data_IF_690399284131
#
_entry.id   IF_690399284131
#
_cell.length_a   1.000
_cell.length_b   1.000
_cell.length_c   1.000
_cell.angle_alpha   90.00
_cell.angle_beta   90.00
_cell.angle_gamma   90.00
#
_symmetry.space_group_name_H-M   'P 1'
#
loop_
_entity.id
_entity.type
_entity.pdbx_description
1 polymer ?
#
# COMPACT_ATOMS: atom_id res chain seq x y z
N UNK A 1 58.22 13.88 -24.36
CA UNK A 1 56.96 14.52 -24.27
C UNK A 1 55.93 13.89 -25.21
N UNK A 2 55.80 12.78 -25.69
CA UNK A 2 54.58 12.08 -26.29
C UNK A 2 54.14 10.75 -24.54
N UNK A 3 55.14 10.55 -23.74
CA UNK A 3 54.53 9.99 -21.93
C UNK A 3 53.82 10.85 -21.62
N UNK A 4 53.92 11.93 -21.63
CA UNK A 4 53.12 13.09 -20.72
C UNK A 4 52.01 13.06 -21.23
N UNK A 5 51.62 13.17 -22.22
CA UNK A 5 50.15 13.26 -23.17
C UNK A 5 49.22 12.00 -23.22
N UNK A 6 50.23 11.25 -23.18
CA UNK A 6 49.50 9.92 -23.38
C UNK A 6 48.55 9.19 -21.86
N UNK A 7 50.01 10.23 -20.56
CA UNK A 7 48.89 9.73 -18.88
C UNK A 7 47.38 10.83 -19.13
N UNK A 8 47.98 11.71 -19.36
CA UNK A 8 46.85 13.19 -19.38
C UNK A 8 45.64 12.31 -20.06
N UNK A 9 45.99 11.34 -21.11
CA UNK A 9 44.59 11.21 -21.93
C UNK A 9 43.54 10.33 -21.41
N UNK A 10 44.38 9.18 -20.59
CA UNK A 10 43.55 8.13 -19.84
C UNK A 10 43.54 8.48 -18.86
N UNK A 11 43.86 9.82 -17.81
CA UNK A 11 43.12 9.83 -16.55
C UNK A 11 42.12 10.83 -16.87
N UNK A 12 42.06 11.49 -17.92
CA UNK A 12 40.23 12.34 -18.69
C UNK A 12 39.67 10.53 -19.14
N UNK A 13 40.32 10.07 -19.70
CA UNK A 13 39.16 8.80 -20.12
C UNK A 13 38.45 7.97 -18.69
N UNK A 14 39.26 7.84 -17.77
CA UNK A 14 38.80 7.00 -16.47
C UNK A 14 38.21 8.21 -15.68
N UNK A 15 38.57 9.35 -15.49
CA UNK A 15 37.29 10.25 -14.97
C UNK A 15 35.81 10.41 -15.88
N UNK A 16 36.01 10.18 -17.05
CA UNK A 16 34.67 10.09 -17.45
C UNK A 16 33.67 8.72 -17.58
N UNK A 17 34.77 7.68 -17.57
CA UNK A 17 33.86 6.75 -17.14
C UNK A 17 33.18 6.61 -15.89
N UNK A 18 33.83 6.86 -14.46
CA UNK A 18 33.37 7.19 -13.42
C UNK A 18 32.57 8.34 -13.12
N UNK A 19 32.11 9.08 -14.32
CA UNK A 19 31.31 10.38 -13.95
C UNK A 19 29.76 9.32 -14.71
N UNK A 20 29.99 9.02 -15.62
CA UNK A 20 28.86 7.74 -16.34
C UNK A 20 28.39 7.09 -15.73
N UNK A 21 29.11 6.71 -14.73
CA UNK A 21 28.82 5.72 -13.57
C UNK A 21 27.53 5.90 -12.72
N UNK A 22 28.07 7.12 -11.70
CA UNK A 22 26.93 7.84 -11.52
C UNK A 22 25.62 8.14 -12.27
N UNK A 23 25.19 8.22 -12.85
CA UNK A 23 24.06 9.36 -13.54
C UNK A 23 23.11 7.76 -14.04
N UNK A 24 23.90 6.81 -14.30
CA UNK A 24 23.18 5.44 -14.31
C UNK A 24 22.55 4.70 -13.07
N UNK A 25 23.32 5.13 -11.92
CA UNK A 25 22.52 4.53 -10.90
C UNK A 25 21.27 5.71 -10.61
N UNK A 26 21.50 6.59 -10.12
CA UNK A 26 20.55 7.76 -10.06
C UNK A 26 19.42 7.18 -10.67
N UNK A 27 19.20 7.02 -12.38
CA UNK A 27 18.03 6.40 -13.11
C UNK A 27 17.37 5.59 -12.79
N UNK A 28 18.44 4.62 -12.44
CA UNK A 28 17.99 2.76 -12.23
C UNK A 28 16.66 2.81 -10.69
N UNK A 29 17.12 4.30 -9.46
CA UNK A 29 16.66 3.66 -8.70
C UNK A 29 14.94 4.40 -8.61
N UNK A 30 15.46 5.40 -10.16
CA UNK A 30 13.86 6.49 -9.70
C UNK A 30 13.24 5.52 -11.07
N UNK A 31 13.60 5.03 -11.73
CA UNK A 31 11.82 3.81 -12.48
C UNK A 31 11.76 3.09 -11.80
N UNK A 32 12.84 2.39 -11.05
CA UNK A 32 11.61 1.24 -10.42
C UNK A 32 10.96 1.60 -9.24
N UNK A 33 11.18 2.64 -8.66
CA UNK A 33 9.92 3.40 -8.09
C UNK A 33 8.62 3.55 -8.14
N UNK A 34 9.12 4.66 -10.00
CA UNK A 34 8.19 4.70 -10.98
C UNK A 34 7.06 3.72 -11.45
N UNK A 35 7.60 2.96 -11.87
CA UNK A 35 7.15 1.26 -12.06
C UNK A 35 6.20 0.55 -10.82
N UNK A 36 6.69 0.95 -9.69
CA UNK A 36 5.67 -0.39 -8.65
C UNK A 36 4.80 0.93 -8.27
N UNK A 37 4.95 1.86 -8.39
CA UNK A 37 3.30 3.00 -8.42
C UNK A 37 2.42 3.05 -9.63
N UNK A 38 3.11 3.12 -10.60
CA UNK A 38 2.03 2.53 -11.85
C UNK A 38 1.49 0.99 -11.49
N UNK A 39 2.15 0.29 -11.10
CA UNK A 39 1.44 -1.34 -10.62
C UNK A 39 0.89 -0.89 -9.85
N UNK A 40 0.39 0.06 -8.72
CA UNK A 40 0.11 -0.48 -7.33
C UNK A 40 -0.91 0.30 -7.69
N UNK A 41 -1.36 1.29 -8.76
CA UNK A 41 -2.66 1.89 -9.72
C UNK A 41 -3.56 1.19 -10.48
N UNK A 42 -2.63 -0.01 -11.08
CA UNK A 42 -3.44 -0.57 -11.92
C UNK A 42 -4.07 -1.61 -11.12
N UNK A 43 -3.70 -2.05 -10.40
CA UNK A 43 -4.58 -3.05 -9.43
C UNK A 43 -5.51 -2.19 -8.57
N UNK A 44 -5.46 -1.08 -8.42
CA UNK A 44 -6.57 -0.56 -7.56
C UNK A 44 -7.67 -0.34 -8.79
N UNK A 45 -7.41 0.00 -10.06
CA UNK A 45 -8.59 0.20 -10.94
C UNK A 45 -9.00 -1.33 -11.40
N UNK A 46 -8.53 -2.76 -11.05
CA UNK A 46 -9.51 -3.57 -11.43
C UNK A 46 -10.43 -4.32 -10.61
N UNK A 47 -10.46 -3.47 -8.76
CA UNK A 47 -12.12 -3.30 -8.43
C UNK A 47 -12.89 -2.95 -9.08
N UNK A 48 -13.71 -2.99 -9.06
CA UNK A 48 -15.32 -2.65 -9.55
C UNK A 48 -15.52 -1.07 -9.24
N UNK A 49 -14.80 -0.45 -10.09
CA UNK A 49 -14.91 1.19 -9.36
C UNK A 49 -16.04 1.83 -10.17
N UNK A 50 -17.49 1.58 -9.95
CA UNK A 50 -18.55 2.62 -10.15
C UNK A 50 -18.64 3.47 -8.64
N UNK A 51 -17.51 4.39 -8.94
CA UNK A 51 -17.51 5.58 -7.80
C UNK A 51 -18.43 6.60 -7.90
N UNK A 52 -19.27 6.30 -8.56
CA UNK A 52 -20.63 7.60 -8.91
C UNK A 52 -21.41 7.66 -7.28
N UNK A 53 -20.64 8.33 -6.47
CA UNK A 53 -21.57 8.17 -5.26
C UNK A 53 -22.05 9.80 -4.97
N UNK A 54 -23.34 9.85 -4.93
CA UNK A 54 -24.33 10.89 -5.27
C UNK A 54 -24.48 11.54 -3.60
N UNK A 55 -24.30 11.10 -2.72
CA UNK A 55 -23.96 11.38 -1.58
C UNK A 55 -23.47 10.63 -0.34
N UNK A 56 -22.38 11.13 0.20
CA UNK A 56 -21.93 10.02 1.28
C UNK A 56 -22.85 10.39 2.45
N UNK A 57 -22.82 9.51 3.37
CA UNK A 57 -23.33 9.38 4.59
C UNK A 57 -22.62 8.37 5.56
N UNK A 58 -22.64 8.54 6.88
CA UNK A 58 -21.78 8.44 8.09
C UNK A 58 -22.57 6.77 7.96
N UNK A 59 -22.01 5.93 8.27
CA UNK A 59 -22.67 4.42 8.09
C UNK A 59 -21.94 3.87 9.17
N UNK A 60 -23.10 3.46 9.58
CA UNK A 60 -23.64 2.26 10.86
C UNK A 60 -23.02 0.82 10.83
N UNK A 61 -22.66 -0.16 11.56
CA UNK A 61 -22.74 -1.80 11.40
C UNK A 61 -24.15 -1.88 11.07
N UNK A 62 -24.40 -2.85 9.97
CA UNK A 62 -25.55 -3.16 9.37
C UNK A 62 -25.83 -4.72 10.15
N UNK A 63 -24.99 -5.58 10.96
CA UNK A 63 -24.49 -7.19 10.64
C UNK A 63 -24.07 -6.69 12.25
N UNK A 64 -24.47 -7.45 12.90
CA UNK A 64 -23.93 -8.20 14.30
C UNK A 64 -23.96 -9.60 14.86
N UNK A 65 -22.93 -10.25 15.46
CA UNK A 65 -22.88 -11.47 15.79
C UNK A 65 -22.33 -11.55 17.13
N UNK A 66 -22.91 -12.22 18.05
CA UNK A 66 -22.32 -12.67 19.33
C UNK A 66 -21.28 -13.76 19.26
N UNK A 67 -20.96 -13.83 20.09
CA UNK A 67 -19.57 -14.82 20.86
C UNK A 67 -20.00 -14.78 22.11
N UNK A 68 -19.12 -16.20 22.89
CA UNK A 68 -18.92 -16.25 24.38
C UNK A 68 -19.00 -15.25 25.52
N UNK A 69 -17.35 -14.65 24.62
CA UNK A 69 -16.67 -13.14 25.62
C UNK A 69 -16.48 -12.12 24.63
N UNK A 70 -17.93 -12.00 23.61
CA UNK A 70 -17.97 -10.68 23.31
C UNK A 70 -18.63 -10.42 21.54
N UNK A 71 -18.43 -9.61 21.13
CA UNK A 71 -19.29 -9.44 19.84
C UNK A 71 -18.47 -9.02 18.31
N UNK A 72 -19.24 -9.40 16.86
CA UNK A 72 -18.22 -8.71 15.79
C UNK A 72 -19.40 -8.24 15.10
N UNK A 73 -18.84 -6.67 14.98
CA UNK A 73 -20.02 -6.05 14.09
C UNK A 73 -19.66 -5.89 13.19
N UNK A 74 -20.15 -5.40 11.39
CA UNK A 74 -19.59 -5.80 10.02
C UNK A 74 -20.63 -4.21 9.66
N UNK A 75 -20.17 -3.63 8.87
CA UNK A 75 -20.68 -2.58 7.83
C UNK A 75 -20.96 -3.46 6.80
N UNK A 76 -21.65 -3.27 5.73
CA UNK A 76 -22.21 -3.92 4.34
C UNK A 76 -21.58 -3.03 3.92
N UNK A 77 -20.77 -4.39 3.15
CA UNK A 77 -19.40 -4.24 2.15
C UNK A 77 -20.31 -3.67 0.87
N UNK A 78 -21.43 -4.16 0.49
CA UNK A 78 -22.16 -3.63 -0.82
C UNK A 78 -22.39 -2.30 -0.47
N UNK A 79 -22.64 -1.43 0.32
CA UNK A 79 -22.67 -0.10 0.38
C UNK A 79 -21.46 0.78 -0.49
N UNK A 80 -22.11 1.11 -1.50
CA UNK A 80 -21.74 2.02 -2.80
C UNK A 80 -19.97 2.62 -2.46
N UNK A 81 -19.86 3.40 -0.71
CA UNK A 81 -19.02 3.92 -0.57
C UNK A 81 -17.86 2.96 -0.23
N UNK A 82 -18.16 1.77 0.33
CA UNK A 82 -17.30 0.98 0.75
C UNK A 82 -16.76 0.12 -0.93
N UNK A 83 -17.43 -0.45 -1.76
CA UNK A 83 -17.21 -0.85 -2.99
C UNK A 83 -16.55 0.14 -3.79
N UNK A 84 -16.95 1.16 -4.00
CA UNK A 84 -16.01 2.72 -4.32
C UNK A 84 -14.69 2.57 -3.92
N UNK A 85 -14.17 2.42 -2.63
CA UNK A 85 -13.13 2.81 -1.67
C UNK A 85 -12.44 0.99 -1.78
N UNK A 86 -12.90 0.26 -2.09
CA UNK A 86 -12.59 -1.42 -1.83
C UNK A 86 -12.07 -1.41 -0.48
N UNK A 87 -12.65 -1.19 0.66
CA UNK A 87 -12.75 -1.84 1.66
C UNK A 87 -13.69 -2.75 2.34
N UNK A 88 -13.80 -3.00 3.75
CA UNK A 88 -14.56 -3.64 4.54
C UNK A 88 -14.23 -3.21 5.52
N UNK A 89 -15.07 -2.74 6.38
CA UNK A 89 -15.20 -2.91 7.74
C UNK A 89 -15.58 -3.36 9.31
N UNK A 90 -15.09 -3.60 10.50
CA UNK A 90 -14.86 -4.94 10.82
C UNK A 90 -14.85 -4.31 12.53
N UNK A 91 -15.71 -4.14 13.31
CA UNK A 91 -15.50 -3.79 14.76
C UNK A 91 -15.58 -5.09 15.88
N UNK A 92 -14.58 -5.35 16.48
CA UNK A 92 -14.53 -6.59 17.50
C UNK A 92 -14.94 -5.81 18.99
N UNK A 93 -15.69 -6.42 19.52
CA UNK A 93 -15.60 -5.82 21.14
C UNK A 93 -15.30 -7.02 21.66
N UNK A 94 -13.71 -7.47 22.64
CA UNK A 94 -13.79 -8.40 23.26
C UNK A 94 -14.10 -8.20 24.99
N UNK A 95 -14.75 -8.59 25.28
CA UNK A 95 -14.95 -9.11 26.83
C UNK A 95 -13.30 -9.31 28.00
N UNK A 96 -13.47 -8.75 29.45
CA UNK A 96 -12.31 -9.34 29.77
C UNK A 96 -12.33 -10.81 29.93
N UNK A 97 -10.74 -11.34 29.46
CA UNK A 97 -10.72 -13.06 29.34
C UNK A 97 -11.57 -13.58 28.09
N UNK A 98 -11.82 -12.87 27.59
CA UNK A 98 -12.12 -13.10 26.20
C UNK A 98 -10.88 -13.32 25.51
N UNK A 99 -11.13 -14.38 24.42
CA UNK A 99 -10.04 -14.47 23.04
C UNK A 99 -10.68 -14.19 21.63
N UNK A 100 -10.22 -13.57 20.86
CA UNK A 100 -10.54 -13.64 19.31
C UNK A 100 -9.79 -14.77 18.44
N UNK A 101 -10.37 -15.70 18.19
CA UNK A 101 -9.83 -16.54 17.90
C UNK A 101 -8.76 -16.00 16.70
N UNK A 102 -7.68 -16.87 16.31
CA UNK A 102 -7.00 -16.65 15.49
C UNK A 102 -7.39 -16.98 13.97
N UNK A 103 -7.32 -15.76 13.37
CA UNK A 103 -7.90 -15.97 11.60
C UNK A 103 -7.27 -15.68 10.86
N UNK A 104 -7.23 -15.88 9.58
CA UNK A 104 -6.46 -15.18 8.56
C UNK A 104 -7.47 -14.36 7.36
N UNK A 105 -7.06 -13.38 6.92
CA UNK A 105 -7.59 -12.52 5.87
C UNK A 105 -7.25 -12.57 4.63
N UNK A 106 -7.86 -12.51 3.08
CA UNK A 106 -7.28 -12.51 2.14
C UNK A 106 -7.19 -10.99 1.72
N UNK A 107 -7.16 -9.99 2.17
CA UNK A 107 -6.72 -8.93 2.49
C UNK A 107 -5.76 -8.09 3.06
N UNK A 108 -5.02 -7.38 3.22
CA UNK A 108 -4.50 -6.65 4.37
C UNK A 108 -5.52 -5.31 5.07
N UNK A 109 -5.30 -5.91 6.19
CA UNK A 109 -6.06 -5.16 7.43
C UNK A 109 -5.13 -3.87 8.12
N UNK A 110 -5.94 -2.71 8.74
CA UNK A 110 -5.15 -2.48 9.65
C UNK A 110 -5.93 -1.88 11.14
N UNK A 111 -5.47 -2.55 12.73
CA UNK A 111 -6.48 -2.38 13.44
C UNK A 111 -6.00 -1.46 14.04
N UNK A 112 -7.30 -0.95 14.62
CA UNK A 112 -7.13 0.59 15.61
C UNK A 112 -7.91 0.00 16.97
N UNK A 113 -6.62 0.07 18.35
CA UNK A 113 -7.62 0.28 19.55
C UNK A 113 -8.24 1.27 19.82
N UNK A 114 -9.96 1.01 19.42
CA UNK A 114 -10.58 2.31 20.04
C UNK A 114 -10.44 2.56 21.85
N UNK A 115 -10.64 1.60 22.54
CA UNK A 115 -10.71 1.32 23.56
C UNK A 115 -9.88 -0.21 24.68
N UNK A 116 -9.38 -0.21 25.65
CA UNK A 116 -8.60 -1.26 26.46
C UNK A 116 -8.69 -0.82 27.66
#
# INVERSE_FOLDING_TARGET
MAKTSSLFLTFFLLIAIFHACDSAVLLGEQEFFWQNVQRQQQHRLRARTDCRVEQLTAQEPTLRYESEAGRTEFWDRSNKQFECAGVAAVRNFIQPKGLLLPHYNNAPQLIYIIQG
#
